data_IF_672912109187
#
_entry.id   IF_672912109187
#
_cell.length_a   1.000
_cell.length_b   1.000
_cell.length_c   1.000
_cell.angle_alpha   90.00
_cell.angle_beta   90.00
_cell.angle_gamma   90.00
#
_symmetry.space_group_name_H-M   'P 1'
#
loop_
_entity.id
_entity.type
_entity.pdbx_description
1 polymer ?
#
# COMPACT_ATOMS: atom_id res chain seq x y z
N UNK A 1 13.82 1.67 7.97
CA UNK A 1 14.06 1.34 9.30
C UNK A 1 13.29 1.05 10.13
N UNK A 2 14.12 -0.46 10.79
CA UNK A 2 13.27 -1.48 11.65
C UNK A 2 14.44 -1.86 12.98
N UNK A 3 13.65 -1.65 14.03
CA UNK A 3 14.67 -1.92 15.77
C UNK A 3 13.92 -2.80 16.23
N UNK A 4 14.76 -3.30 17.29
CA UNK A 4 14.23 -4.14 17.89
C UNK A 4 14.26 -3.46 19.41
N UNK A 5 13.15 -3.00 19.60
CA UNK A 5 12.89 -2.93 21.06
C UNK A 5 12.78 -3.39 22.31
N UNK A 6 12.46 -4.73 21.93
CA UNK A 6 12.16 -5.86 23.40
C UNK A 6 12.74 -7.48 22.26
N UNK A 7 13.45 -8.12 23.74
CA UNK A 7 13.28 -9.62 23.01
C UNK A 7 12.52 -10.37 24.40
N UNK A 8 11.40 -10.91 24.53
CA UNK A 8 11.42 -11.49 25.94
C UNK A 8 11.15 -13.01 24.99
N UNK A 9 11.76 -14.01 26.09
CA UNK A 9 11.57 -15.77 25.26
C UNK A 9 11.70 -16.12 23.83
N UNK A 10 10.52 -16.00 23.32
CA UNK A 10 10.61 -16.35 21.91
C UNK A 10 9.80 -14.93 21.02
N UNK A 11 9.65 -14.13 21.84
CA UNK A 11 8.86 -12.70 21.28
C UNK A 11 10.10 -11.52 20.78
N UNK A 12 10.25 -10.71 19.58
CA UNK A 12 10.73 -9.78 20.00
C UNK A 12 9.43 -8.75 19.08
N UNK A 13 9.53 -7.60 19.80
CA UNK A 13 9.02 -6.13 19.25
C UNK A 13 9.97 -5.56 18.49
N UNK A 14 9.17 -5.01 17.58
CA UNK A 14 10.02 -4.46 16.65
C UNK A 14 9.76 -3.01 16.49
N UNK A 15 10.08 -2.01 15.82
CA UNK A 15 9.64 -1.04 15.59
C UNK A 15 10.00 0.13 14.66
N UNK A 16 8.82 0.17 13.54
CA UNK A 16 9.26 0.82 12.62
C UNK A 16 8.95 1.94 11.84
N UNK A 17 10.28 2.80 11.05
CA UNK A 17 10.11 4.19 11.21
C UNK A 17 10.87 4.07 9.58
N UNK A 18 10.24 5.24 8.58
CA UNK A 18 11.01 5.14 7.30
C UNK A 18 10.02 6.44 6.40
N UNK A 19 10.50 6.78 5.57
CA UNK A 19 9.65 7.57 4.43
C UNK A 19 9.68 6.23 3.00
N UNK A 20 9.14 6.80 2.17
CA UNK A 20 8.52 6.20 1.43
C UNK A 20 8.40 7.29 -0.21
N UNK A 21 8.65 7.25 -1.58
CA UNK A 21 8.79 7.86 -2.75
C UNK A 21 8.43 6.64 -3.79
N UNK A 22 6.96 6.83 -3.87
CA UNK A 22 6.75 6.12 -5.48
C UNK A 22 6.82 7.64 -6.19
N UNK A 23 6.87 7.44 -7.92
CA UNK A 23 6.32 7.86 -8.94
C UNK A 23 6.52 7.34 -9.74
N UNK A 24 5.05 7.81 -11.03
CA UNK A 24 5.37 7.08 -11.83
C UNK A 24 5.47 8.37 -13.11
N UNK A 25 5.65 8.43 -14.00
CA UNK A 25 5.82 9.39 -15.37
C UNK A 25 5.28 8.61 -16.45
N UNK A 26 4.16 9.02 -17.38
CA UNK A 26 3.95 8.76 -18.70
C UNK A 26 2.41 9.20 -18.72
N UNK A 27 2.20 8.59 -20.19
CA UNK A 27 0.47 8.80 -20.23
C UNK A 27 -0.48 8.38 -19.82
N UNK A 28 -1.27 8.80 -19.52
CA UNK A 28 -2.31 8.52 -18.57
C UNK A 28 -3.48 8.92 -19.23
N UNK A 29 -4.59 8.01 -19.01
CA UNK A 29 -5.77 8.31 -19.57
C UNK A 29 -6.64 9.19 -18.91
N UNK A 30 -7.41 9.78 -19.13
CA UNK A 30 -8.32 11.05 -18.01
C UNK A 30 -9.64 10.77 -18.87
N UNK A 31 -9.87 10.04 -20.52
CA UNK A 31 -11.03 9.68 -20.98
C UNK A 31 -11.91 9.02 -20.20
N UNK A 32 -13.17 9.63 -20.37
CA UNK A 32 -14.37 8.69 -19.84
C UNK A 32 -14.12 7.94 -20.69
N UNK A 33 -14.31 7.51 -21.73
CA UNK A 33 -15.30 6.71 -22.62
C UNK A 33 -13.86 6.51 -23.98
N UNK A 34 -12.46 6.76 -24.08
CA UNK A 34 -11.37 6.29 -24.48
C UNK A 34 -10.11 6.19 -23.81
N UNK A 35 -9.14 4.97 -24.37
CA UNK A 35 -8.30 4.60 -23.30
C UNK A 35 -7.55 5.34 -24.14
N UNK A 36 -7.49 6.11 -25.00
CA UNK A 36 -6.28 7.02 -25.55
C UNK A 36 -5.82 7.60 -24.36
N UNK A 37 -4.57 7.88 -24.29
CA UNK A 37 -3.60 8.93 -23.50
C UNK A 37 -3.60 10.24 -23.94
N UNK A 38 -4.31 11.25 -23.11
CA UNK A 38 -4.80 12.49 -23.39
C UNK A 38 -3.65 13.65 -23.01
N UNK A 39 -3.23 12.73 -22.06
CA UNK A 39 -1.85 13.93 -20.84
C UNK A 39 -1.44 13.24 -20.75
N UNK A 40 0.44 13.82 -20.25
CA UNK A 40 1.51 13.49 -19.96
C UNK A 40 1.33 14.16 -18.31
N UNK A 41 1.17 13.16 -17.46
CA UNK A 41 0.83 13.63 -15.94
C UNK A 41 1.96 13.11 -15.10
N UNK A 42 2.89 13.60 -14.04
CA UNK A 42 3.63 13.66 -13.24
C UNK A 42 2.76 12.82 -11.89
N UNK A 43 2.61 11.54 -11.47
CA UNK A 43 2.11 11.09 -10.60
C UNK A 43 3.37 10.64 -9.24
N UNK A 44 3.07 10.98 -8.18
CA UNK A 44 4.02 10.57 -6.93
C UNK A 44 2.60 10.34 -5.82
N UNK A 45 3.92 9.87 -4.63
CA UNK A 45 2.93 9.48 -3.50
C UNK A 45 4.51 9.43 -2.57
N UNK A 46 4.38 10.87 -1.41
CA UNK A 46 5.15 10.52 -0.27
C UNK A 46 4.91 10.61 0.87
N UNK A 47 5.65 9.31 1.35
CA UNK A 47 4.96 9.79 2.59
C UNK A 47 5.82 9.15 3.47
N UNK A 48 5.50 9.18 4.91
CA UNK A 48 6.46 9.01 6.30
C UNK A 48 5.46 7.94 6.88
N UNK A 49 6.25 6.76 7.23
CA UNK A 49 6.09 5.50 7.93
C UNK A 49 6.40 5.55 9.51
N UNK A 50 5.46 5.05 10.26
CA UNK A 50 5.84 4.72 11.26
C UNK A 50 4.85 3.47 11.51
N UNK A 51 5.42 2.54 12.41
CA UNK A 51 4.87 1.00 13.00
C UNK A 51 5.30 0.55 13.98
N UNK A 52 4.53 -0.76 14.45
CA UNK A 52 5.26 -1.65 15.21
C UNK A 52 4.66 -3.06 14.91
N UNK A 53 5.44 -3.92 15.71
CA UNK A 53 5.24 -5.42 15.16
C UNK A 53 5.92 -6.04 16.36
N UNK A 54 4.97 -7.39 16.30
CA UNK A 54 5.52 -8.73 17.04
C UNK A 54 5.81 -9.70 16.32
N UNK A 55 7.10 -10.32 16.69
CA UNK A 55 7.02 -11.46 15.47
C UNK A 55 7.61 -12.46 17.38
N UNK A 56 6.93 -13.91 16.59
CA UNK A 56 6.96 -15.16 17.27
C UNK A 56 8.40 -15.93 16.37
N UNK A 57 9.38 -16.02 17.47
CA UNK A 57 10.55 -16.71 16.91
C UNK A 57 9.85 -18.37 16.69
N UNK A 58 9.54 -18.87 17.32
CA UNK A 58 8.98 -20.40 17.68
C UNK A 58 8.28 -21.21 16.01
N UNK A 59 7.21 -19.72 16.64
CA UNK A 59 6.17 -19.84 14.62
C UNK A 59 6.55 -19.63 13.71
N UNK A 60 7.86 -18.18 13.83
CA UNK A 60 8.07 -17.55 12.76
C UNK A 60 7.03 -17.06 11.70
N UNK A 61 6.71 -16.51 12.64
CA UNK A 61 5.45 -15.45 12.29
C UNK A 61 4.90 -14.01 12.98
N UNK A 62 4.67 -13.05 12.18
CA UNK A 62 4.18 -11.92 12.93
C UNK A 62 3.07 -12.31 13.47
N UNK A 63 2.90 -11.72 15.01
CA UNK A 63 1.42 -11.91 15.47
C UNK A 63 0.77 -10.77 15.88
N UNK A 64 1.18 -9.75 15.70
CA UNK A 64 0.94 -8.40 15.57
C UNK A 64 1.76 -7.18 14.77
N UNK A 65 0.98 -6.55 13.67
CA UNK A 65 1.81 -5.94 12.54
C UNK A 65 0.74 -4.29 12.69
N UNK A 66 1.30 -3.13 12.87
CA UNK A 66 0.30 -2.02 13.02
C UNK A 66 1.48 -0.65 11.61
N UNK A 67 1.28 -0.36 10.79
CA UNK A 67 2.13 0.31 9.90
C UNK A 67 0.99 1.44 9.55
N UNK A 68 1.35 2.68 9.96
CA UNK A 68 0.99 4.21 9.34
C UNK A 68 1.72 4.66 8.49
N UNK A 69 1.45 4.87 7.21
CA UNK A 69 1.73 5.62 6.03
C UNK A 69 0.84 7.18 6.15
N UNK A 70 1.32 8.14 6.37
CA UNK A 70 1.19 9.65 6.11
C UNK A 70 1.71 10.53 5.34
N UNK A 71 1.18 11.00 4.31
CA UNK A 71 1.81 11.85 3.37
C UNK A 71 0.64 12.49 2.37
N UNK A 72 1.76 12.97 0.87
CA UNK A 72 0.78 13.52 0.19
C UNK A 72 1.30 12.94 -1.53
N UNK A 73 0.24 12.76 -1.85
CA UNK A 73 0.16 12.49 -3.17
C UNK A 73 -0.25 13.55 -4.33
N UNK A 74 0.77 13.61 -5.47
CA UNK A 74 0.46 14.25 -6.43
C UNK A 74 -0.10 13.54 -7.97
N UNK A 75 -0.67 14.55 -8.45
CA UNK A 75 -1.62 13.87 -9.51
C UNK A 75 -2.38 12.76 -9.49
N UNK A 76 -3.60 13.31 -11.00
CA UNK A 76 -4.86 12.62 -10.64
C UNK A 76 -5.06 11.51 -12.09
N UNK A 77 -5.97 10.59 -11.87
CA UNK A 77 -6.02 9.45 -12.62
C UNK A 77 -7.86 9.45 -12.47
N UNK A 78 -8.18 8.95 -13.77
CA UNK A 78 -9.73 8.71 -13.75
C UNK A 78 -9.69 7.53 -13.07
N UNK A 79 -9.30 6.40 -12.38
CA UNK A 79 -9.48 5.35 -11.55
C UNK A 79 -9.30 6.00 -9.91
N UNK A 80 -8.86 6.83 -9.55
CA UNK A 80 -9.03 7.27 -8.42
C UNK A 80 -10.21 8.92 -8.17
N UNK A 81 -11.15 8.57 -9.28
CA UNK A 81 -12.33 9.37 -9.09
C UNK A 81 -11.89 11.12 -8.97
N UNK A 82 -10.99 11.16 -9.51
CA UNK A 82 -10.36 12.50 -9.21
C UNK A 82 -10.58 13.22 -10.08
N UNK A 83 -10.90 13.32 -11.00
CA UNK A 83 -10.63 14.03 -12.32
C UNK A 83 -11.60 15.43 -12.71
N UNK A 84 -12.24 16.10 -11.35
CA UNK A 84 -12.67 17.38 -11.26
C UNK A 84 -11.88 17.78 -9.66
N UNK A 85 -11.47 16.90 -8.99
CA UNK A 85 -10.53 17.47 -8.03
C UNK A 85 -9.24 18.19 -7.67
N UNK A 86 -8.64 18.51 -6.78
CA UNK A 86 -7.32 19.26 -6.97
C UNK A 86 -6.05 18.14 -7.14
N UNK A 87 -5.08 18.86 -7.71
CA UNK A 87 -4.03 17.76 -8.46
C UNK A 87 -3.04 17.07 -7.46
N UNK A 88 -3.40 17.50 -6.10
CA UNK A 88 -2.46 17.15 -5.06
C UNK A 88 -3.47 17.19 -3.91
N UNK A 89 -3.15 16.04 -2.61
CA UNK A 89 -3.71 15.83 -1.49
C UNK A 89 -2.89 15.28 -0.63
N UNK A 90 -3.31 15.02 0.75
CA UNK A 90 -3.37 14.37 1.94
C UNK A 90 -3.72 13.15 1.79
N UNK A 91 -2.83 11.98 1.59
CA UNK A 91 -3.14 10.45 1.86
C UNK A 91 -2.89 9.78 3.41
N UNK A 92 -3.66 8.83 3.81
CA UNK A 92 -3.45 7.94 4.86
C UNK A 92 -3.32 6.27 4.40
N UNK A 93 -2.44 5.72 5.33
CA UNK A 93 -2.86 4.27 4.43
C UNK A 93 -2.46 3.79 6.05
N UNK A 94 -2.99 3.02 6.41
CA UNK A 94 -3.31 1.82 7.67
C UNK A 94 -2.79 0.06 7.25
N UNK A 95 -1.71 0.05 7.63
CA UNK A 95 -1.49 -1.91 7.38
C UNK A 95 -1.88 -2.36 8.80
N UNK A 96 -2.59 -3.51 8.97
CA UNK A 96 -2.33 -4.19 9.55
C UNK A 96 -2.27 -6.11 9.48
N UNK A 97 -1.65 -6.60 10.42
CA UNK A 97 -1.89 -7.99 10.16
C UNK A 97 -3.51 -8.70 9.90
N UNK A 98 -3.90 -9.07 8.98
CA UNK A 98 -4.90 -10.00 8.72
C UNK A 98 -4.97 -10.46 9.38
N UNK A 99 -6.13 -10.94 10.49
CA UNK A 99 -6.87 -11.92 10.88
C UNK A 99 -6.94 -13.57 10.30
N UNK A 100 -6.95 -13.45 8.81
CA UNK A 100 -6.99 -14.44 7.86
C UNK A 100 -8.53 -14.84 7.82
N UNK A 101 -9.47 -13.83 8.26
CA UNK A 101 -11.42 -14.04 7.74
C UNK A 101 -11.47 -14.43 6.21
N UNK A 102 -12.18 -15.02 5.71
CA UNK A 102 -12.65 -14.78 4.49
C UNK A 102 -12.84 -13.20 3.54
N UNK A 103 -13.16 -12.45 4.77
CA UNK A 103 -13.46 -11.23 4.13
C UNK A 103 -12.32 -10.57 3.95
N UNK A 104 -10.51 -10.71 4.68
CA UNK A 104 -9.62 -10.08 4.46
C UNK A 104 -9.05 -10.74 3.32
N UNK A 105 -9.33 -11.74 2.92
CA UNK A 105 -8.51 -12.80 1.29
C UNK A 105 -8.93 -12.14 0.27
N UNK A 106 -9.72 -11.15 -0.02
CA UNK A 106 -11.04 -10.89 -0.95
C UNK A 106 -9.49 -9.61 -1.67
N UNK A 107 -9.41 -10.36 -2.59
CA UNK A 107 -8.28 -9.43 -3.70
C UNK A 107 -8.98 -8.25 -3.89
N UNK A 108 -8.29 -7.03 -3.92
CA UNK A 108 -8.37 -5.63 -4.30
C UNK A 108 -9.50 -5.53 -6.04
N UNK A 109 -10.33 -4.69 -6.13
CA UNK A 109 -11.03 -4.97 -6.95
C UNK A 109 -9.98 -4.71 -8.08
N UNK A 110 -10.65 -5.51 -9.47
CA UNK A 110 -9.82 -5.81 -10.58
C UNK A 110 -8.97 -6.58 -10.50
N UNK A 111 -8.57 -6.68 -9.41
CA UNK A 111 -6.99 -7.28 -9.55
C UNK A 111 -6.88 -8.91 -10.76
N UNK A 112 -8.00 -9.18 -10.70
CA UNK A 112 -8.11 -10.43 -11.88
C UNK A 112 -8.04 -10.18 -13.41
N UNK A 113 -8.62 -9.01 -13.30
CA UNK A 113 -8.51 -8.06 -14.68
C UNK A 113 -7.15 -8.39 -15.23
N UNK A 114 -6.21 -7.86 -14.47
CA UNK A 114 -4.82 -7.19 -14.38
C UNK A 114 -3.80 -8.58 -14.15
N UNK A 115 -4.07 -8.98 -13.53
CA UNK A 115 -3.43 -10.66 -13.10
C UNK A 115 -3.84 -11.73 -12.35
N UNK A 116 -4.98 -12.41 -13.38
CA UNK A 116 -5.46 -13.52 -12.70
C UNK A 116 -4.37 -14.47 -11.87
N UNK A 117 -3.14 -14.59 -12.33
CA UNK A 117 -2.24 -15.38 -11.97
C UNK A 117 -1.80 -15.20 -10.26
N UNK A 118 -2.08 -13.95 -10.03
CA UNK A 118 -2.22 -13.66 -8.48
C UNK A 118 -3.02 -14.14 -7.78
N UNK A 119 -4.13 -14.21 -8.31
CA UNK A 119 -5.34 -14.87 -7.47
C UNK A 119 -5.07 -16.49 -7.22
N UNK A 120 -4.68 -17.60 -8.84
CA UNK A 120 -5.01 -18.39 -8.81
C UNK A 120 -3.51 -18.82 -8.10
N UNK A 121 -2.36 -18.30 -8.51
CA UNK A 121 -1.24 -18.52 -7.85
C UNK A 121 -0.41 -17.32 -6.58
N UNK A 122 -1.10 -16.96 -5.84
CA UNK A 122 -0.49 -15.83 -5.14
C UNK A 122 0.81 -16.44 -4.33
N UNK A 123 1.98 -15.26 -4.73
CA UNK A 123 3.05 -15.59 -4.39
C UNK A 123 3.28 -15.34 -2.85
N UNK A 124 3.68 -16.28 -2.34
CA UNK A 124 4.12 -16.08 -0.69
C UNK A 124 5.56 -15.63 -0.58
#
# INVERSE_FOLDING_TARGET
FSEITDITDNIIKLKFTGDSYAVAKGPWQLGQNDWTPTHELDHSIRTNLIGDAVYDLKNKSFTDFNLVALGKWIGKTQNNGRNWGPDSGRIGIYYQLSDNAPVNRIAPAFVDLYNAEWIIKPKN
#
